data_IF_905977694419
#
_entry.id   IF_905977694419
#
_cell.length_a   1.000
_cell.length_b   1.000
_cell.length_c   1.000
_cell.angle_alpha   90.00
_cell.angle_beta   90.00
_cell.angle_gamma   90.00
#
_symmetry.space_group_name_H-M   'P 1'
#
loop_
_entity.id
_entity.type
_entity.pdbx_description
1 polymer ?
#
# COMPACT_ATOMS: atom_id res chain seq x y z
N UNK A 1 3.11 -1.41 -14.72
CA UNK A 1 2.84 -2.50 -13.74
C UNK A 1 4.14 -2.47 -13.02
N UNK A 2 4.93 -3.04 -13.45
CA UNK A 2 6.55 -3.08 -13.06
C UNK A 2 7.02 -2.06 -12.69
N UNK A 3 7.10 -0.60 -13.47
CA UNK A 3 7.59 0.41 -13.00
C UNK A 3 6.82 1.06 -12.17
N UNK A 4 5.57 0.88 -11.78
CA UNK A 4 5.02 1.21 -10.81
C UNK A 4 4.72 0.69 -9.21
N UNK A 5 4.88 -0.28 -9.79
CA UNK A 5 5.33 -1.60 -8.28
C UNK A 5 6.77 -1.13 -7.68
N UNK A 6 8.01 -0.55 -8.55
CA UNK A 6 9.41 -0.14 -8.02
C UNK A 6 8.68 1.26 -7.94
N UNK A 7 7.31 1.71 -7.74
CA UNK A 7 7.22 3.69 -6.66
C UNK A 7 6.59 3.36 -5.91
N UNK A 8 5.50 2.44 -5.48
CA UNK A 8 4.60 2.02 -4.47
C UNK A 8 5.41 1.51 -3.13
N UNK A 9 6.14 0.52 -3.80
CA UNK A 9 7.38 -0.48 -1.92
C UNK A 9 8.32 0.24 -1.40
N UNK A 10 8.88 1.20 -2.49
CA UNK A 10 9.77 1.77 -1.78
C UNK A 10 9.49 3.37 -0.98
N UNK A 11 8.44 3.74 -1.49
CA UNK A 11 7.64 4.88 -0.51
C UNK A 11 6.80 4.51 0.56
N UNK A 12 6.40 3.86 0.67
CA UNK A 12 5.77 2.87 1.67
C UNK A 12 7.02 2.63 2.83
N UNK A 13 7.79 1.68 2.15
CA UNK A 13 9.14 1.27 3.09
C UNK A 13 9.72 2.61 3.82
N UNK A 14 10.04 3.56 3.06
CA UNK A 14 10.79 5.49 3.56
C UNK A 14 9.59 5.82 4.75
N UNK A 15 8.13 5.54 4.73
CA UNK A 15 7.78 6.04 5.62
C UNK A 15 7.38 4.99 6.63
N UNK A 16 7.47 3.56 6.76
CA UNK A 16 8.07 2.88 7.69
C UNK A 16 8.57 3.12 8.44
N UNK A 17 10.02 3.29 8.07
CA UNK A 17 11.33 3.58 8.69
C UNK A 17 11.52 4.64 9.33
N UNK A 18 10.68 5.93 8.87
CA UNK A 18 10.00 7.33 9.51
C UNK A 18 9.33 7.05 10.73
N UNK A 19 8.29 6.22 10.69
CA UNK A 19 7.51 6.28 11.65
C UNK A 19 7.41 5.32 12.59
N UNK A 20 7.75 4.33 12.09
CA UNK A 20 8.38 2.92 12.96
C UNK A 20 9.47 2.89 13.62
N UNK A 21 10.12 2.81 12.37
CA UNK A 21 11.83 2.51 12.93
C UNK A 21 12.26 3.24 13.73
N UNK A 22 12.92 4.53 12.78
CA UNK A 22 13.13 6.01 13.79
C UNK A 22 12.97 5.59 15.34
N UNK A 23 11.63 6.33 15.09
CA UNK A 23 11.32 5.94 16.75
C UNK A 23 11.76 5.27 17.84
N UNK A 24 11.39 3.83 17.45
CA UNK A 24 11.83 2.88 17.61
C UNK A 24 13.44 2.40 18.49
N UNK A 25 14.01 3.61 17.40
CA UNK A 25 15.61 3.44 17.68
C UNK A 25 16.38 4.85 18.61
N UNK A 26 14.62 5.11 18.67
CA UNK A 26 15.15 6.49 19.57
C UNK A 26 15.36 7.92 18.67
N UNK A 27 15.28 8.02 17.71
CA UNK A 27 15.48 8.72 16.53
C UNK A 27 14.18 9.48 16.40
N UNK A 28 14.15 11.03 16.51
CA UNK A 28 12.90 11.54 15.69
C UNK A 28 12.61 11.11 14.16
N UNK A 29 11.50 11.29 13.77
CA UNK A 29 11.08 11.25 12.62
C UNK A 29 11.33 12.27 11.24
N UNK A 30 11.65 12.00 10.46
CA UNK A 30 11.76 13.09 9.20
C UNK A 30 10.09 13.07 8.51
N UNK A 31 9.12 13.77 8.95
CA UNK A 31 7.75 14.23 8.78
C UNK A 31 7.54 15.18 7.15
N UNK A 32 8.95 15.48 6.60
CA UNK A 32 8.90 16.43 5.82
C UNK A 32 9.05 14.92 4.57
N UNK A 33 10.30 14.34 4.61
CA UNK A 33 10.03 12.51 3.73
C UNK A 33 9.06 12.12 3.82
N UNK A 34 8.53 12.24 4.96
CA UNK A 34 7.24 11.20 5.24
C UNK A 34 5.96 12.27 4.51
N UNK A 35 5.91 13.30 4.26
CA UNK A 35 4.42 14.11 3.47
C UNK A 35 5.25 14.19 2.02
N UNK A 36 6.22 14.41 1.42
CA UNK A 36 6.66 13.58 0.66
C UNK A 36 6.22 12.35 -0.33
N UNK A 37 6.83 11.48 0.58
CA UNK A 37 6.31 9.85 0.45
C UNK A 37 5.21 9.75 -0.05
N UNK A 38 4.20 10.18 0.97
CA UNK A 38 2.59 10.44 0.84
C UNK A 38 1.76 11.30 -0.52
N UNK A 39 2.43 12.22 -0.60
CA UNK A 39 1.87 12.68 -2.06
C UNK A 39 2.93 11.93 -3.32
N UNK A 40 3.82 11.75 -3.05
CA UNK A 40 4.01 10.70 -4.51
C UNK A 40 3.41 9.46 -4.24
N UNK A 41 2.89 8.88 -3.32
CA UNK A 41 2.28 7.81 -3.21
C UNK A 41 0.66 7.64 -3.80
N UNK A 42 0.03 9.28 -3.93
CA UNK A 42 -1.08 9.20 -3.77
C UNK A 42 -1.07 9.33 -5.34
N UNK A 43 0.32 10.10 -6.39
CA UNK A 43 0.21 9.60 -8.10
C UNK A 43 0.14 8.54 -8.15
N UNK A 44 1.00 7.60 -7.65
CA UNK A 44 1.45 6.09 -8.16
C UNK A 44 -0.46 5.52 -7.84
N UNK A 45 -0.82 6.14 -6.83
CA UNK A 45 -2.39 4.98 -6.48
C UNK A 45 -3.33 5.64 -7.85
N UNK A 46 -3.04 7.25 -8.39
CA UNK A 46 -4.42 7.59 -8.99
C UNK A 46 -3.87 6.49 -10.46
N UNK A 47 -2.59 6.23 -10.86
CA UNK A 47 -2.59 5.41 -12.04
C UNK A 47 -2.96 4.00 -11.79
N UNK A 48 -2.79 3.36 -10.64
CA UNK A 48 -4.13 2.20 -10.67
C UNK A 48 -5.01 2.26 -10.36
N UNK A 49 -5.94 3.77 -9.78
CA UNK A 49 -7.20 3.77 -9.93
C UNK A 49 -7.94 3.74 -11.28
N UNK A 50 -7.14 4.72 -12.39
CA UNK A 50 -7.18 4.20 -13.91
C UNK A 50 -6.93 2.90 -14.32
N UNK A 51 -6.00 2.74 -14.13
CA UNK A 51 -5.57 0.59 -14.00
C UNK A 51 -6.73 -0.33 -13.61
N UNK A 52 -7.35 -0.02 -12.64
CA UNK A 52 -7.92 -1.06 -11.98
C UNK A 52 -9.58 -0.64 -12.27
N UNK A 53 -9.63 0.70 -12.93
CA UNK A 53 -11.45 0.93 -13.83
C UNK A 53 -11.38 0.18 -14.91
N UNK A 54 -10.36 -0.77 -15.44
CA UNK A 54 -10.11 -1.82 -17.23
C UNK A 54 -10.08 -2.69 -16.52
N UNK A 55 -9.25 -2.74 -15.19
CA UNK A 55 -9.20 -4.94 -14.80
C UNK A 55 -9.56 -4.93 -13.13
N UNK A 56 -10.01 -6.65 -13.10
CA UNK A 56 -10.28 -6.32 -11.83
C UNK A 56 -9.00 -6.46 -11.20
N UNK A 57 -7.89 -7.03 -11.40
CA UNK A 57 -6.64 -6.60 -10.92
C UNK A 57 -5.77 -6.35 -11.18
N UNK A 58 -4.30 -5.52 -10.83
CA UNK A 58 -3.15 -5.26 -10.98
C UNK A 58 -2.45 -5.92 -12.95
N UNK A 59 -2.72 -6.68 -12.58
CA UNK A 59 -1.91 -7.63 -14.14
C UNK A 59 -3.43 -8.23 -14.63
N UNK A 60 -4.70 -7.60 -15.00
CA UNK A 60 -5.46 -8.33 -15.46
C UNK A 60 -6.83 -8.58 -14.50
N UNK A 61 -7.75 -9.76 -15.25
CA UNK A 61 -9.10 -10.86 -14.32
C UNK A 61 -8.52 -11.13 -13.55
N UNK A 62 -7.14 -11.80 -13.49
CA UNK A 62 -7.09 -12.74 -12.18
C UNK A 62 -5.70 -12.56 -11.05
N UNK A 63 -6.31 -12.41 -10.00
CA UNK A 63 -5.54 -12.35 -9.13
C UNK A 63 -3.73 -12.59 -8.99
N UNK A 64 -2.85 -12.20 -8.90
CA UNK A 64 -1.09 -12.83 -9.20
C UNK A 64 -0.27 -11.88 -7.92
N UNK A 65 0.79 -12.69 -8.57
CA UNK A 65 2.14 -12.19 -7.50
C UNK A 65 1.93 -10.16 -7.10
N UNK A 66 1.68 -9.84 -8.81
CA UNK A 66 1.80 -8.35 -8.94
C UNK A 66 0.93 -7.96 -7.76
N UNK A 67 -0.42 -8.36 -6.97
CA UNK A 67 -0.96 -7.79 -5.90
C UNK A 67 -0.87 -8.81 -4.78
N UNK A 68 -0.44 -9.90 -4.88
CA UNK A 68 -0.27 -10.09 -3.58
C UNK A 68 1.10 -9.48 -2.59
N UNK A 69 2.46 -8.47 -3.56
CA UNK A 69 3.25 -7.89 -2.93
C UNK A 69 2.81 -6.79 -2.49
N UNK A 70 1.70 -6.08 -2.98
CA UNK A 70 1.04 -5.26 -2.02
C UNK A 70 0.36 -4.91 -0.59
N UNK A 71 -0.06 -6.79 0.15
CA UNK A 71 -0.21 -7.07 1.18
C UNK A 71 0.17 -5.97 2.07
N UNK A 72 1.46 -6.42 2.48
CA UNK A 72 2.00 -6.22 3.73
C UNK A 72 1.83 -4.21 3.97
N UNK A 73 2.50 -3.87 2.78
CA UNK A 73 2.41 -2.61 2.74
C UNK A 73 1.20 -1.34 2.90
N UNK A 74 -0.01 -2.58 1.80
CA UNK A 74 -0.94 -1.96 1.88
C UNK A 74 -2.24 -1.86 3.65
N UNK A 75 -1.71 -2.59 4.05
CA UNK A 75 -1.84 -3.37 5.51
C UNK A 75 -1.44 -2.34 6.26
N UNK A 76 -0.26 -1.52 6.47
CA UNK A 76 0.25 -0.62 7.09
C UNK A 76 -0.68 0.56 6.68
N UNK A 77 -0.78 1.30 5.42
CA UNK A 77 -1.24 2.53 5.04
C UNK A 77 -3.02 2.43 6.03
N UNK A 78 -3.65 0.98 5.89
CA UNK A 78 -4.82 0.84 6.52
C UNK A 78 -5.09 0.78 8.00
N UNK A 79 -3.42 0.89 8.67
CA UNK A 79 -3.34 0.60 10.06
C UNK A 79 -2.81 1.81 10.40
N UNK A 80 -2.28 2.52 9.89
CA UNK A 80 -1.38 3.76 10.14
C UNK A 80 -1.82 5.40 9.77
N UNK A 81 -2.93 5.43 9.80
CA UNK A 81 -3.55 6.72 9.57
C UNK A 81 -3.59 7.29 7.59
N UNK A 82 -3.05 6.85 6.83
CA UNK A 82 -2.66 6.49 5.43
C UNK A 82 -3.96 6.03 4.77
N UNK A 83 -5.21 5.57 5.60
CA UNK A 83 -6.32 5.01 4.88
C UNK A 83 -7.16 6.05 3.61
N UNK A 84 -6.65 7.07 3.76
CA UNK A 84 -7.37 7.82 2.65
C UNK A 84 -6.62 8.01 1.47
N UNK A 85 -6.33 7.35 1.14
CA UNK A 85 -4.75 6.86 0.10
C UNK A 85 -5.98 6.01 -0.62
N UNK A 86 -6.18 5.22 0.13
CA UNK A 86 -6.97 3.83 -0.60
C UNK A 86 -8.24 4.24 -0.54
N UNK A 87 -8.90 4.74 0.52
CA UNK A 87 -10.68 5.01 0.66
C UNK A 87 -11.14 5.83 -0.46
N UNK A 88 -10.20 6.99 -0.54
CA UNK A 88 -11.06 7.88 -1.79
C UNK A 88 -11.10 6.96 -2.63
N UNK A 89 -10.40 6.25 -3.48
CA UNK A 89 -9.94 5.87 -4.68
C UNK A 89 -10.93 4.68 -5.29
N UNK A 90 -12.27 4.26 -5.78
CA UNK A 90 -13.05 3.22 -5.62
C UNK A 90 -12.38 2.59 -6.11
N UNK A 91 -11.70 2.43 -7.29
CA UNK A 91 -11.36 1.11 -7.71
C UNK A 91 -10.28 0.85 -7.05
N UNK A 92 -9.44 1.20 -6.45
CA UNK A 92 -8.29 0.90 -5.60
C UNK A 92 -8.87 0.61 -3.56
N UNK A 93 -9.60 0.79 -3.67
CA UNK A 93 -10.41 0.43 -2.04
C UNK A 93 -10.99 -0.93 -2.90
N UNK A 94 -12.16 -0.99 -3.71
CA UNK A 94 -12.81 -1.82 -4.03
C UNK A 94 -11.54 -3.13 -4.29
N UNK A 95 -9.99 -2.87 -5.26
CA UNK A 95 -9.42 -3.76 -4.71
C UNK A 95 -8.68 -4.97 -4.23
N UNK A 96 -8.59 -3.20 -2.93
CA UNK A 96 -7.58 -3.54 -1.63
C UNK A 96 -8.83 -4.44 -0.94
N UNK A 97 -10.07 -4.28 -0.48
CA UNK A 97 -11.00 -4.70 -0.34
C UNK A 97 -11.29 -6.65 -0.51
N UNK A 98 -11.29 -7.10 -2.35
CA UNK A 98 -11.05 -8.16 -2.37
C UNK A 98 -9.45 -8.98 -2.20
N UNK A 99 -8.74 -8.43 -2.62
CA UNK A 99 -6.99 -8.84 -1.51
C UNK A 99 -6.79 -9.37 -0.51
N UNK A 100 -7.22 -8.30 0.54
CA UNK A 100 -7.06 -8.23 1.95
C UNK A 100 -8.07 -9.04 2.97
N UNK A 101 -9.33 -9.49 1.96
CA UNK A 101 -10.52 -10.63 2.63
C UNK A 101 -9.60 -12.34 1.90
N UNK A 102 -8.44 -12.31 1.43
CA UNK A 102 -8.36 -13.66 0.97
C UNK A 102 -7.44 -14.48 2.09
N UNK A 103 -8.53 -15.57 2.58
CA UNK A 103 -8.01 -16.53 3.81
C UNK A 103 -6.72 -16.93 3.75
N UNK A 104 -5.54 -17.01 2.63
CA UNK A 104 -3.71 -16.42 3.12
C UNK A 104 -3.53 -14.98 3.84
N UNK A 105 -4.14 -14.42 3.15
CA UNK A 105 -3.67 -13.20 3.97
C UNK A 105 -4.42 -12.82 5.56
N UNK A 106 -5.28 -13.16 5.96
CA UNK A 106 -5.64 -13.20 7.15
C UNK A 106 -5.04 -14.17 8.05
N UNK A 107 -4.79 -15.61 7.25
CA UNK A 107 -3.76 -16.08 8.17
C UNK A 107 -2.37 -15.71 8.48
N UNK A 108 -1.80 -14.67 7.75
CA UNK A 108 -0.58 -13.72 8.40
C UNK A 108 -1.14 -12.88 9.35
N UNK A 109 -2.19 -12.26 9.21
CA UNK A 109 -2.01 -11.60 10.32
C UNK A 109 -2.48 -11.88 11.26
N UNK A 110 -2.71 -13.22 11.28
CA UNK A 110 -3.23 -14.17 12.73
C UNK A 110 -2.00 -14.18 13.49
N UNK A 111 -0.74 -14.43 12.66
CA UNK A 111 0.54 -14.92 12.66
C UNK A 111 1.34 -13.69 13.90
N UNK A 112 1.02 -12.18 13.93
CA UNK A 112 1.58 -11.37 13.81
C UNK A 112 0.84 -10.98 15.11
N UNK A 113 0.19 -11.60 15.94
CA UNK A 113 -0.34 -11.06 17.10
C UNK A 113 0.24 -12.02 18.52
#
# INVERSE_FOLDING_TARGET
MEVESHNYNPLIYAMVLELLVSPGMGREPDMELVRDCEGRLGNVLDVYEERLSKTKYLAGDTFTLADLTHLPNTTFLMTEGFRHLIEHRKNVHNWWLDISARPAWNKVLLLQN
#
